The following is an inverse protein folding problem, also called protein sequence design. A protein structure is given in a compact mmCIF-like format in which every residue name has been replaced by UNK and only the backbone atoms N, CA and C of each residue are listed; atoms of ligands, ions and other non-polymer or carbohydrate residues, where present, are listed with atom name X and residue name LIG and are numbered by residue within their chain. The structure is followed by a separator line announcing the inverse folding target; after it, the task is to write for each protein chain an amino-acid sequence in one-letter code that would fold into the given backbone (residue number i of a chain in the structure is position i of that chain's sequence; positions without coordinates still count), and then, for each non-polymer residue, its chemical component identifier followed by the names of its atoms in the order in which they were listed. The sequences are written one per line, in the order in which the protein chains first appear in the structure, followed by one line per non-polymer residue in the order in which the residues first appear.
data_IF_139373897455
#
_entry.id   IF_139373897455
#
_cell.length_a   1.000
_cell.length_b   1.000
_cell.length_c   1.000
_cell.angle_alpha   90.00
_cell.angle_beta   90.00
_cell.angle_gamma   90.00
#
_symmetry.space_group_name_H-M   'P 1'
#
loop_
_entity.id
_entity.type
_entity.pdbx_description
1 polymer ?
#
# COMPACT_ATOMS: atom_id res chain seq x y z
N UNK A 1 -6.00 9.01 13.02
CA UNK A 1 -6.24 8.99 11.10
C UNK A 1 -7.12 8.26 10.78
N UNK A 2 -7.60 6.80 11.36
CA UNK A 2 -8.87 5.75 10.65
C UNK A 2 -10.23 6.62 11.19
N UNK A 3 -9.90 7.49 12.70
CA UNK A 3 -11.39 7.39 13.68
C UNK A 3 -11.34 9.21 12.38
N UNK A 4 -10.23 9.74 12.08
CA UNK A 4 -10.47 11.17 11.24
C UNK A 4 -10.97 10.73 9.84
N UNK A 5 -10.45 9.73 9.12
CA UNK A 5 -11.17 9.78 7.90
C UNK A 5 -12.56 9.15 7.91
N UNK A 6 -12.95 8.47 9.01
CA UNK A 6 -14.41 8.56 9.23
C UNK A 6 -15.34 9.35 9.49
N UNK A 7 -14.43 10.23 10.28
CA UNK A 7 -15.17 12.14 10.70
C UNK A 7 -15.78 12.92 9.72
N UNK A 8 -14.44 12.42 8.24
CA UNK A 8 -14.41 13.36 7.17
C UNK A 8 -15.71 12.37 6.32
N UNK A 9 -15.77 11.51 6.40
CA UNK A 9 -16.53 11.08 5.46
C UNK A 9 -18.17 10.73 5.72
N UNK A 10 -18.42 10.66 7.25
CA UNK A 10 -19.56 10.58 7.77
C UNK A 10 -20.12 11.51 8.62
N UNK A 11 -18.88 12.43 8.93
CA UNK A 11 -19.56 13.44 10.02
C UNK A 11 -19.82 13.09 11.79
N UNK A 12 -20.55 13.75 12.27
CA UNK A 12 -21.00 13.46 13.55
C UNK A 12 -21.85 12.21 13.91
N UNK A 13 -22.27 11.43 12.74
CA UNK A 13 -23.59 9.84 12.32
C UNK A 13 -22.71 9.27 11.69
N UNK A 14 -21.74 8.76 11.83
CA UNK A 14 -21.42 7.27 11.19
C UNK A 14 -22.33 6.40 11.51
N UNK A 15 -22.66 5.48 10.33
CA UNK A 15 -23.58 3.94 10.14
C UNK A 15 -22.29 2.67 10.61
N UNK A 16 -22.98 1.69 11.18
CA UNK A 16 -22.33 0.52 12.03
C UNK A 16 -21.32 0.16 11.11
N UNK A 17 -20.53 -0.34 11.28
CA UNK A 17 -18.92 -0.18 10.86
C UNK A 17 -18.60 -1.37 10.99
N UNK A 18 -17.85 -2.24 10.68
CA UNK A 18 -17.24 -3.66 10.62
C UNK A 18 -15.76 -3.71 10.63
N UNK A 19 -14.54 -3.37 11.34
CA UNK A 19 -13.50 -3.08 10.81
C UNK A 19 -12.51 -4.57 10.43
N UNK A 20 -12.19 -4.47 8.99
CA UNK A 20 -11.15 -5.52 8.38
C UNK A 20 -10.09 -4.97 8.27
N UNK A 21 -8.99 -5.95 8.64
CA UNK A 21 -7.58 -5.50 8.41
C UNK A 21 -6.93 -7.06 7.96
N UNK A 22 -5.67 -6.70 7.45
CA UNK A 22 -4.79 -7.73 7.01
C UNK A 22 -3.62 -7.24 7.17
N UNK A 23 -2.61 -7.94 8.02
CA UNK A 23 -1.27 -8.21 8.55
C UNK A 23 -1.28 -6.63 9.46
N UNK A 24 -0.47 -5.85 8.96
CA UNK A 24 -0.38 -4.68 10.00
C UNK A 24 -1.46 -3.55 10.32
N UNK A 25 -2.29 -3.36 8.88
CA UNK A 25 -3.69 -3.03 8.78
C UNK A 25 -5.23 -3.90 10.19
N UNK A 26 -4.67 -5.11 10.65
CA UNK A 26 -5.67 -5.96 11.09
C UNK A 26 -5.07 -5.46 12.33
N UNK A 27 -3.60 -5.42 12.77
CA UNK A 27 -3.09 -5.20 14.14
C UNK A 27 -3.83 -3.35 14.62
N UNK A 28 -3.75 -2.54 13.75
CA UNK A 28 -4.11 -1.16 13.68
C UNK A 28 -5.75 -1.48 13.89
N UNK A 29 -6.43 -2.15 12.93
CA UNK A 29 -7.88 -2.16 13.18
C UNK A 29 -8.23 -2.88 14.69
N UNK A 30 -7.71 -3.68 15.37
CA UNK A 30 -7.35 -4.16 16.76
C UNK A 30 -7.53 -3.05 17.39
N UNK A 31 -6.30 -2.22 17.42
CA UNK A 31 -6.20 -1.18 18.21
C UNK A 31 -7.00 -0.05 18.21
N UNK A 32 -7.91 -0.29 17.53
CA UNK A 32 -8.92 1.22 16.73
C UNK A 32 -10.34 0.74 17.39
N UNK A 33 -10.41 -0.49 17.40
CA UNK A 33 -11.55 -0.65 17.83
C UNK A 33 -11.30 -1.00 19.56
N UNK A 34 -10.06 -1.80 20.09
CA UNK A 34 -10.02 -1.67 21.94
C UNK A 34 -10.12 -0.58 22.29
N UNK A 35 -9.61 0.97 21.66
CA UNK A 35 -9.08 2.25 21.92
C UNK A 35 -10.72 2.84 21.76
N UNK A 36 -11.23 2.06 21.40
CA UNK A 36 -12.58 2.47 21.28
C UNK A 36 -13.49 4.46 20.42
N UNK A 37 -11.96 4.02 19.89
CA UNK A 37 -12.30 5.36 19.05
C UNK A 37 -13.21 5.40 17.75
N UNK A 38 -14.06 4.11 17.61
CA UNK A 38 -15.47 4.14 17.32
C UNK A 38 -16.43 3.67 17.42
N UNK A 39 -17.61 4.39 17.97
CA UNK A 39 -18.15 4.07 18.93
C UNK A 39 -19.33 3.18 18.08
N UNK A 40 -19.49 3.37 16.70
CA UNK A 40 -20.65 2.68 15.96
C UNK A 40 -19.53 1.32 14.97
N UNK A 41 -18.25 0.72 15.66
CA UNK A 41 -18.40 -0.04 15.53
C UNK A 41 -18.90 -1.48 16.05
N UNK A 42 -19.39 -2.27 15.45
CA UNK A 42 -20.31 -3.13 15.57
C UNK A 42 -19.74 -4.70 15.24
N UNK A 43 -18.17 -4.61 14.61
CA UNK A 43 -17.78 -5.82 14.44
C UNK A 43 -16.14 -5.99 14.51
N UNK A 44 -15.57 -7.17 14.55
CA UNK A 44 -14.07 -6.83 14.33
C UNK A 44 -13.77 -8.09 13.28
N UNK A 45 -12.96 -8.08 12.21
CA UNK A 45 -11.99 -8.92 11.33
C UNK A 45 -10.60 -8.64 10.94
N UNK A 46 -9.65 -9.59 11.66
CA UNK A 46 -8.37 -9.79 11.95
C UNK A 46 -7.94 -11.28 10.59
N UNK A 47 -7.26 -10.59 9.64
CA UNK A 47 -6.48 -12.00 8.56
C UNK A 47 -5.58 -11.33 9.15
N UNK A 48 -4.58 -12.75 9.51
CA UNK A 48 -3.20 -13.14 9.29
C UNK A 48 -2.25 -12.54 10.63
N UNK A 49 -3.36 -12.25 11.44
CA UNK A 49 -2.99 -10.95 12.44
C UNK A 49 -2.25 -12.17 14.17
N UNK A 50 -0.93 -12.32 14.13
CA UNK A 50 -0.95 -13.24 15.64
C UNK A 50 0.10 -12.57 16.29
N UNK A 51 0.13 -12.32 17.43
CA UNK A 51 1.55 -11.57 18.03
C UNK A 51 2.71 -12.55 18.07
N UNK A 52 2.38 -13.16 19.00
CA UNK A 52 4.05 -14.53 18.55
C UNK A 52 4.39 -15.17 17.34
N UNK A 53 3.90 -15.16 16.27
CA UNK A 53 4.54 -15.74 15.22
C UNK A 53 4.96 -14.35 14.57
N UNK A 54 3.79 -13.45 14.80
CA UNK A 54 4.43 -11.96 13.76
C UNK A 54 5.75 -11.68 14.61
N UNK A 55 6.44 -11.65 15.94
CA UNK A 55 7.32 -11.08 16.29
C UNK A 55 8.70 -12.17 16.11
N UNK A 56 8.39 -13.64 16.13
CA UNK A 56 9.43 -13.86 15.56
C UNK A 56 9.37 -14.10 13.99
N UNK A 57 8.81 -13.74 13.22
CA UNK A 57 8.98 -13.54 11.77
C UNK A 57 9.56 -11.87 11.58
N UNK A 58 9.70 -11.06 12.33
CA UNK A 58 10.13 -9.73 12.03
C UNK A 58 11.33 -9.73 11.53
N UNK A 59 12.45 -10.30 11.85
CA UNK A 59 13.76 -10.72 11.19
C UNK A 59 14.06 -11.16 9.93
N UNK A 60 12.56 -12.36 9.45
CA UNK A 60 12.42 -12.52 8.90
C UNK A 60 11.85 -11.61 7.35
N UNK A 61 11.47 -10.91 7.50
CA UNK A 61 10.71 -9.43 7.09
C UNK A 61 11.93 -8.88 6.40
N UNK A 62 12.82 -8.46 6.99
CA UNK A 62 14.11 -7.63 7.16
C UNK A 62 14.68 -8.39 4.92
N UNK A 63 15.06 -9.80 5.66
CA UNK A 63 15.25 -10.20 4.30
C UNK A 63 14.57 -10.64 3.40
N UNK A 64 13.30 -10.43 3.20
CA UNK A 64 12.46 -10.30 2.20
C UNK A 64 12.63 -9.18 1.88
N UNK A 65 12.59 -8.26 2.36
CA UNK A 65 12.50 -6.76 2.03
C UNK A 65 13.71 -6.74 1.08
N UNK A 66 15.21 -7.07 2.04
CA UNK A 66 16.39 -7.06 0.93
C UNK A 66 16.33 -7.84 -0.43
N UNK A 67 15.32 -8.89 -0.20
CA UNK A 67 15.86 -9.36 -2.09
C UNK A 67 14.75 -9.16 -2.91
N UNK A 68 14.04 -7.97 -2.64
CA UNK A 68 13.32 -7.56 -3.91
C UNK A 68 14.10 -6.46 -4.61
N UNK A 69 13.38 -6.55 -5.96
CA UNK A 69 13.89 -5.93 -7.11
C UNK A 69 14.24 -4.23 -6.57
N UNK A 70 15.05 -3.27 -6.70
CA UNK A 70 15.15 -2.29 -6.43
C UNK A 70 14.21 -0.86 -7.34
N UNK A 71 13.66 -1.85 -8.51
CA UNK A 71 13.04 -0.91 -9.52
C UNK A 71 12.52 -1.58 -10.15
N UNK A 72 11.63 -1.35 -11.19
CA UNK A 72 10.96 -2.28 -12.30
C UNK A 72 10.76 -1.36 -13.71
N UNK A 73 11.25 -1.68 -14.53
CA UNK A 73 10.88 -1.41 -16.15
C UNK A 73 9.93 -0.83 -16.36
N UNK A 74 8.55 -1.60 -16.05
CA UNK A 74 7.41 -1.12 -16.01
C UNK A 74 6.10 -1.70 -15.19
N UNK A 75 5.32 -1.34 -15.41
CA UNK A 75 4.06 -1.95 -14.58
C UNK A 75 3.89 -3.43 -14.85
N UNK A 76 4.15 -3.65 -15.98
CA UNK A 76 3.85 -5.32 -16.26
C UNK A 76 4.69 -6.23 -15.93
N UNK A 77 6.31 -5.73 -15.86
CA UNK A 77 7.16 -5.99 -15.15
C UNK A 77 7.34 -6.63 -14.08
N UNK A 78 6.86 -5.38 -13.03
CA UNK A 78 6.06 -5.06 -11.23
C UNK A 78 5.11 -6.52 -11.46
N UNK A 79 4.15 -6.63 -12.03
CA UNK A 79 2.89 -7.62 -12.15
C UNK A 79 3.73 -9.10 -12.00
N UNK A 80 4.63 -9.12 -13.26
CA UNK A 80 4.72 -10.61 -13.44
C UNK A 80 5.66 -10.95 -12.66
N UNK A 81 6.60 -9.96 -11.83
CA UNK A 81 7.76 -10.90 -11.03
C UNK A 81 6.59 -10.59 -9.67
N UNK A 82 5.74 -10.09 -9.10
CA UNK A 82 4.93 -10.41 -7.89
C UNK A 82 4.37 -11.67 -8.06
N UNK A 83 4.29 -12.22 -9.36
CA UNK A 83 3.92 -13.20 -9.35
C UNK A 83 4.63 -15.21 -9.50
N UNK A 84 6.03 -14.45 -10.17
CA UNK A 84 6.75 -15.11 -10.21
C UNK A 84 7.67 -15.46 -8.90
N UNK A 85 7.22 -14.40 -8.34
CA UNK A 85 8.21 -14.50 -6.69
C UNK A 85 7.31 -15.30 -5.64
N UNK A 86 6.15 -15.40 -6.35
CA UNK A 86 4.88 -15.86 -5.07
C UNK A 86 4.29 -14.97 -3.89
N UNK A 87 4.60 -13.78 -4.04
CA UNK A 87 3.72 -12.64 -3.15
C UNK A 87 2.25 -12.46 -3.44
N UNK A 88 2.65 -12.49 -5.00
CA UNK A 88 0.75 -12.45 -4.89
C UNK A 88 0.58 -13.82 -5.74
N UNK A 89 -0.27 -14.42 -5.33
CA UNK A 89 -1.02 -16.14 -6.21
C UNK A 89 -2.12 -15.90 -7.21
N UNK A 90 -2.76 -14.75 -7.19
CA UNK A 90 -3.64 -14.40 -8.45
C UNK A 90 -3.38 -13.25 -8.77
N UNK A 91 -3.55 -13.82 -10.74
CA UNK A 91 -2.43 -12.76 -11.52
C UNK A 91 -4.14 -11.08 -11.30
N UNK A 92 -5.10 -12.01 -11.22
CA UNK A 92 -6.05 -10.64 -11.49
C UNK A 92 -6.08 -10.00 -10.01
N UNK A 93 -5.77 -10.35 -9.34
CA UNK A 93 -5.66 -9.83 -7.83
C UNK A 93 -3.97 -8.44 -8.22
N UNK A 94 -3.20 -9.52 -8.62
CA UNK A 94 -1.61 -8.63 -8.95
C UNK A 94 -2.21 -7.34 -9.63
N UNK A 95 -2.36 -7.57 -11.20
CA UNK A 95 -3.04 -6.53 -11.77
C UNK A 95 -3.49 -5.35 -10.85
N UNK A 96 -4.46 -5.14 -9.96
CA UNK A 96 -5.02 -4.08 -9.47
C UNK A 96 -4.37 -3.52 -8.32
N UNK A 97 -3.92 -4.58 -7.47
CA UNK A 97 -2.41 -4.57 -6.35
C UNK A 97 -1.64 -3.80 -6.46
N UNK A 98 -1.17 -4.42 -7.39
CA UNK A 98 0.39 -3.69 -7.64
C UNK A 98 0.54 -2.23 -7.96
N UNK A 99 -0.46 -1.54 -8.53
CA UNK A 99 -0.05 0.22 -8.96
C UNK A 99 -0.35 0.93 -7.40
N UNK A 100 -1.18 0.32 -6.77
CA UNK A 100 -0.85 0.62 -4.88
C UNK A 100 0.43 0.49 -4.24
N UNK A 101 1.62 -0.62 -4.75
CA UNK A 101 2.49 -0.73 -4.36
C UNK A 101 4.19 0.02 -5.05
N UNK A 102 3.49 0.21 -5.89
CA UNK A 102 4.60 1.07 -6.81
C UNK A 102 4.40 2.63 -7.23
N UNK A 103 5.55 3.46 -7.24
CA UNK A 103 5.19 4.37 -8.15
C UNK A 103 5.60 4.79 -9.10
N UNK A 104 5.85 5.83 -10.05
CA UNK A 104 7.33 6.40 -11.22
C UNK A 104 7.45 7.05 -10.36
N UNK A 105 9.79 6.51 -10.64
CA UNK A 105 10.62 7.42 -10.46
C UNK A 105 10.23 9.15 -10.73
N UNK A 106 10.62 9.59 -9.66
CA UNK A 106 10.50 11.30 -9.78
C UNK A 106 12.20 11.26 -10.90
N UNK A 107 12.14 11.67 -12.14
CA UNK A 107 13.39 11.91 -12.60
C UNK A 107 13.21 13.72 -11.93
N UNK A 108 14.33 14.36 -11.17
CA UNK A 108 14.75 15.38 -11.24
C UNK A 108 14.92 15.74 -12.26
N UNK A 109 14.60 16.86 -12.80
CA UNK A 109 14.77 17.22 -14.13
C UNK A 109 16.13 17.84 -13.46
N UNK A 110 17.41 17.16 -13.58
CA UNK A 110 18.80 17.50 -13.81
C UNK A 110 18.54 19.27 -14.31
N UNK A 111 18.56 20.15 -13.47
CA UNK A 111 18.20 21.75 -13.91
C UNK A 111 19.62 22.06 -15.32
N UNK A 112 18.77 22.20 -16.32
CA UNK A 112 19.38 22.68 -17.66
C UNK A 112 19.99 23.87 -17.38
N UNK A 113 21.55 23.45 -17.24
CA UNK A 113 22.27 24.53 -17.25
C UNK A 113 21.97 25.35 -18.01
N UNK A 114 21.13 26.47 -18.08
CA UNK A 114 21.26 27.98 -18.84
C UNK A 114 22.46 27.95 -18.96
N UNK A 115 23.15 27.92 -20.39
CA UNK A 115 24.37 28.27 -20.91
C UNK A 115 23.69 30.00 -21.56
N UNK A 116 23.61 31.16 -20.96
CA UNK A 116 23.45 32.29 -21.39
C UNK A 116 24.49 32.71 -22.52
N UNK A 117 24.16 32.98 -23.53
CA UNK A 117 24.62 33.31 -24.77
C UNK A 117 24.35 35.45 -24.59
N UNK A 118 25.08 36.10 -25.13
CA UNK A 118 24.92 37.20 -24.68
C UNK A 118 24.04 38.36 -25.67
N UNK A 119 23.10 38.66 -25.20
CA UNK A 119 22.18 39.70 -26.02
C UNK A 119 22.62 41.15 -26.80
N UNK A 120 22.51 40.92 -28.10
CA UNK A 120 22.91 42.11 -28.20
C UNK A 120 21.47 42.64 -28.91
N UNK A 121 21.28 43.77 -28.69
CA UNK A 121 20.39 44.87 -28.66
C UNK A 121 19.97 45.28 -30.00
N UNK A 122 18.43 44.76 -30.51
CA UNK A 122 17.64 45.55 -31.44
C UNK A 122 16.16 45.64 -30.56
N UNK A 123 15.67 47.11 -30.84
CA UNK A 123 14.40 47.50 -29.74
C UNK A 123 13.77 47.49 -31.35
N UNK A 124 12.31 46.48 -31.62
CA UNK A 124 11.30 47.24 -32.39
C UNK A 124 9.94 46.84 -31.67
N UNK A 125 9.32 47.58 -31.54
CA UNK A 125 8.05 47.87 -30.38
C UNK A 125 6.82 47.03 -31.41
N UNK A 126 5.47 46.98 -31.12
CA UNK A 126 4.25 46.82 -31.29
C UNK A 126 3.72 45.81 -32.67
N UNK A 127 2.80 44.87 -31.58
CA UNK A 127 1.23 45.10 -31.42
C UNK A 127 0.88 43.68 -31.15
N UNK A 128 -0.42 44.00 -30.18
CA UNK A 128 -1.50 42.69 -29.68
C UNK A 128 -2.52 42.79 -30.83
N UNK A 129 -2.38 41.62 -31.53
CA UNK A 129 -3.88 41.57 -31.78
C UNK A 129 -4.27 39.76 -31.77
N UNK A 130 -5.43 39.56 -31.48
CA UNK A 130 -6.02 38.21 -31.63
C UNK A 130 -6.85 37.94 -33.11
N UNK A 131 -6.79 36.54 -33.33
CA UNK A 131 -7.33 35.70 -34.11
C UNK A 131 -7.19 34.38 -34.31
N UNK A 132 -8.56 33.34 -34.30
CA UNK A 132 -8.38 32.35 -34.23
C UNK A 132 -9.52 32.11 -35.66
N UNK A 133 -8.91 30.75 -36.54
CA UNK A 133 -9.15 30.08 -37.03
C UNK A 133 -8.67 29.16 -38.05
N UNK A 134 -8.64 27.66 -37.89
CA UNK A 134 -8.57 26.68 -38.40
C UNK A 134 -7.92 27.16 -40.12
N UNK A 135 -6.82 26.23 -40.33
CA UNK A 135 -6.63 25.07 -41.41
C UNK A 135 -5.95 24.31 -41.44
N UNK A 136 -6.34 22.94 -41.97
CA UNK A 136 -5.65 21.34 -41.54
C UNK A 136 -4.61 21.40 -43.08
N UNK A 137 -3.58 21.36 -43.25
CA UNK A 137 -2.62 20.38 -43.54
C UNK A 137 -1.29 20.66 -43.54
N UNK A 138 -1.24 18.54 -43.17
CA UNK A 138 -0.04 17.64 -43.06
C UNK A 138 1.20 18.51 -42.82
N UNK A 139 2.44 17.91 -42.17
CA UNK A 139 3.26 18.40 -41.97
C UNK A 139 4.04 17.56 -40.20
N UNK A 140 4.60 16.40 -40.52
CA UNK A 140 5.33 15.81 -39.24
C UNK A 140 5.13 16.67 -37.83
N UNK A 141 4.43 15.24 -37.44
CA UNK A 141 4.61 14.96 -35.91
C UNK A 141 6.22 14.38 -35.53
N UNK A 142 7.05 15.35 -35.71
CA UNK A 142 8.08 15.06 -34.93
C UNK A 142 7.48 14.62 -33.42
N UNK A 143 7.62 13.21 -33.27
CA UNK A 143 7.34 12.59 -31.89
C UNK A 143 8.52 12.88 -31.06
N UNK A 144 8.73 13.83 -30.50
CA UNK A 144 9.58 13.61 -29.60
C UNK A 144 9.76 12.32 -28.70
N UNK A 145 10.49 11.23 -29.77
CA UNK A 145 11.02 10.42 -29.36
C UNK A 145 11.72 11.01 -28.16
N UNK A 146 11.49 10.46 -27.39
CA UNK A 146 12.75 10.71 -25.79
C UNK A 146 13.02 9.63 -26.08
N UNK A 147 14.14 9.17 -26.28
CA UNK A 147 15.18 8.43 -26.12
C UNK A 147 15.03 7.54 -24.80
N UNK A 148 14.31 6.92 -24.26
CA UNK A 148 14.39 6.22 -23.16
C UNK A 148 15.70 5.52 -23.19
N UNK A 149 16.80 5.41 -22.24
CA UNK A 149 17.64 4.32 -22.53
C UNK A 149 17.14 3.30 -22.33
N UNK A 150 17.43 2.12 -22.79
CA UNK A 150 16.83 0.60 -22.94
C UNK A 150 17.48 0.10 -21.65
N UNK A 151 17.08 0.47 -20.45
CA UNK A 151 17.51 0.14 -19.46
C UNK A 151 16.91 1.23 -17.85
N UNK A 152 16.51 2.26 -18.31
CA UNK A 152 16.04 3.45 -17.09
C UNK A 152 14.71 2.41 -16.70
N UNK A 153 14.56 2.51 -15.34
CA UNK A 153 13.62 1.55 -14.54
C UNK A 153 13.01 2.72 -13.95
N UNK A 154 11.58 2.21 -14.50
CA UNK A 154 10.32 3.68 -14.58
C UNK A 154 9.38 3.50 -12.91
N UNK A 155 9.65 2.76 -12.24
CA UNK A 155 9.04 2.48 -10.76
C UNK A 155 9.69 1.71 -10.02
N UNK A 156 9.22 2.36 -8.95
CA UNK A 156 9.67 2.12 -7.19
C UNK A 156 9.35 1.78 -6.58
N UNK A 157 9.43 1.02 -5.21
CA UNK A 157 8.09 0.62 -4.39
C UNK A 157 8.03 2.31 -4.01
N UNK A 158 6.33 2.04 -3.32
CA UNK A 158 5.92 3.79 -3.29
C UNK A 158 6.52 3.81 -1.78
N UNK A 159 6.93 2.99 -0.99
CA UNK A 159 7.46 2.76 0.24
C UNK A 159 8.40 1.96 0.81
N UNK A 160 9.01 2.34 1.66
CA UNK A 160 10.45 1.39 1.89
C UNK A 160 10.44 1.55 3.18
N UNK A 161 9.23 0.18 3.57
CA UNK A 161 9.17 -0.60 4.39
C UNK A 161 10.29 -1.49 5.66
N UNK A 162 11.04 -1.47 5.37
CA UNK A 162 12.21 -1.45 6.10
C UNK A 162 12.63 0.02 7.26
N UNK A 163 12.42 1.05 6.76
CA UNK A 163 12.62 2.43 7.40
C UNK A 163 11.09 2.40 8.30
N UNK A 164 10.23 1.78 8.49
CA UNK A 164 9.05 1.35 9.69
C UNK A 164 9.43 0.12 10.60
N UNK A 165 10.75 -0.73 10.60
CA UNK A 165 11.14 -1.68 11.87
C UNK A 165 10.99 -1.05 12.86
N UNK A 166 11.26 -0.10 13.38
CA UNK A 166 11.22 0.78 14.52
C UNK A 166 9.58 0.53 15.31
N UNK A 167 8.71 0.81 14.62
CA UNK A 167 7.34 0.29 14.85
C UNK A 167 6.61 -0.73 14.65
N UNK A 168 7.41 -1.70 14.37
CA UNK A 168 6.44 -2.74 14.42
C UNK A 168 6.37 -4.03 15.44
N UNK A 169 7.40 -3.95 16.51
CA UNK A 169 7.11 -4.35 17.89
C UNK A 169 5.82 -3.69 18.42
N UNK A 170 5.81 -2.56 18.09
CA UNK A 170 4.26 -1.91 18.94
C UNK A 170 3.26 -2.29 18.14
N UNK A 171 3.45 -2.35 16.98
CA UNK A 171 2.05 -2.69 15.67
C UNK A 171 1.72 -4.36 16.53
N UNK A 172 2.53 -5.22 16.90
CA UNK A 172 1.87 -7.11 17.10
C UNK A 172 1.85 -7.19 18.86
N UNK A 173 2.87 -6.42 19.48
CA UNK A 173 2.65 -6.49 20.87
C UNK A 173 1.63 -6.31 21.69
N UNK A 174 1.06 -7.13 22.31
CA UNK A 174 -0.53 -7.08 23.11
C UNK A 174 -1.65 -7.38 22.07
N UNK A 175 -1.44 -7.31 20.65
CA UNK A 175 -2.67 -7.48 19.62
C UNK A 175 -3.42 -8.77 19.82
N UNK A 176 -2.47 -9.81 20.69
CA UNK A 176 -3.96 -11.25 20.70
C UNK A 176 -4.78 -10.63 22.04
N UNK A 177 -4.57 -10.37 22.81
CA UNK A 177 -4.90 -10.21 24.09
C UNK A 177 -6.29 -8.68 23.71
N UNK A 178 -5.79 -7.71 23.08
CA UNK A 178 -6.77 -6.93 22.91
C UNK A 178 -7.35 -7.35 22.00
N UNK A 179 -7.51 -8.04 20.79
CA UNK A 179 -8.42 -8.82 20.27
C UNK A 179 -9.18 -9.47 20.95
N UNK A 180 -8.89 -10.17 21.96
CA UNK A 180 -9.56 -10.97 23.12
C UNK A 180 -10.52 -10.81 23.94
N UNK A 181 -10.15 -9.23 24.17
CA UNK A 181 -10.47 -8.46 25.35
C UNK A 181 -12.07 -7.75 24.42
N UNK A 182 -12.22 -7.74 23.04
CA UNK A 182 -13.18 -7.00 22.26
C UNK A 182 -14.56 -7.51 22.47
N UNK A 183 -15.80 -6.91 22.89
CA UNK A 183 -16.86 -7.58 23.35
C UNK A 183 -17.89 -7.73 22.27
N UNK A 184 -17.71 -7.74 21.18
CA UNK A 184 -18.28 -7.37 19.75
C UNK A 184 -17.97 -8.48 19.05
N UNK A 185 -18.80 -8.50 17.64
CA UNK A 185 -18.24 -10.34 17.23
C UNK A 185 -16.93 -9.77 16.73
N UNK A 186 -16.09 -10.80 16.80
CA UNK A 186 -15.17 -10.98 16.09
C UNK A 186 -15.10 -12.05 15.47
N UNK A 187 -13.96 -12.00 14.13
CA UNK A 187 -13.34 -12.85 13.15
C UNK A 187 -12.07 -13.22 13.09
N UNK A 188 -11.37 -13.96 13.01
CA UNK A 188 -9.78 -14.28 12.99
C UNK A 188 -10.07 -15.27 11.70
N UNK A 189 -8.72 -14.61 10.66
CA UNK A 189 -8.78 -15.69 9.31
C UNK A 189 -7.36 -15.79 9.13
N UNK A 190 -6.58 -16.60 9.24
CA UNK A 190 -5.22 -17.50 9.05
C UNK A 190 -4.90 -18.57 8.01
N UNK A 191 -4.32 -17.95 7.04
CA UNK A 191 -3.86 -18.65 6.06
C UNK A 191 -2.72 -19.88 6.27
N UNK A 192 -3.12 -20.17 7.52
CA UNK A 192 -2.76 -21.94 8.37
C UNK A 192 -2.56 -21.59 9.88
N UNK A 193 -3.21 -23.62 10.30
CA UNK A 193 -3.48 -23.35 11.33
C UNK A 193 -1.71 -23.39 12.51
N UNK A 194 -0.74 -23.66 11.65
CA UNK A 194 0.83 -23.20 12.65
C UNK A 194 1.05 -22.05 12.96
N UNK A 195 0.02 -20.95 13.27
CA UNK A 195 0.28 -19.72 13.27
C UNK A 195 -0.52 -19.21 14.96
N UNK A 196 -1.14 -20.34 15.26
CA UNK A 196 -1.87 -20.01 16.52
C UNK A 196 -0.93 -19.46 17.35
N UNK A 197 -0.66 -18.25 18.28
CA UNK A 197 -0.01 -18.08 19.22
C UNK A 197 -0.94 -18.96 21.14
N UNK A 198 -0.35 -19.05 21.45
CA UNK A 198 -1.12 -19.41 23.24
C UNK A 198 -1.96 -18.74 23.38
N UNK A 199 -2.29 -17.26 23.36
CA UNK A 199 -3.20 -16.65 24.01
C UNK A 199 -4.31 -17.17 22.63
N UNK A 200 -4.24 -17.24 21.71
CA UNK A 200 -5.63 -17.31 20.78
C UNK A 200 -6.21 -18.39 20.67
N UNK A 201 -5.17 -19.66 21.08
CA UNK A 201 -5.19 -20.74 20.97
C UNK A 201 -6.46 -21.41 22.53
N UNK A 202 -5.61 -20.84 23.71
CA UNK A 202 -6.66 -20.58 25.09
C UNK A 202 -7.89 -19.85 24.66
N UNK A 203 -8.07 -18.87 23.74
CA UNK A 203 -9.42 -18.34 23.20
C UNK A 203 -10.32 -18.95 22.72
N UNK A 204 -9.75 -19.52 21.36
CA UNK A 204 -10.59 -20.60 20.54
C UNK A 204 -11.12 -21.75 21.23
N UNK A 205 -10.41 -22.11 22.30
CA UNK A 205 -11.00 -23.71 22.95
C UNK A 205 -11.92 -23.18 24.66
N UNK A 206 -11.92 -21.71 24.58
CA UNK A 206 -13.13 -21.11 25.42
C UNK A 206 -14.54 -20.70 24.80
N UNK A 207 -14.08 -21.29 23.53
CA UNK A 207 -15.81 -20.59 22.51
C UNK A 207 -15.63 -19.33 22.43
N UNK A 208 -14.47 -18.41 22.88
CA UNK A 208 -15.24 -16.49 22.96
C UNK A 208 -15.05 -15.79 21.45
N UNK A 209 -14.09 -17.15 20.55
CA UNK A 209 -14.64 -16.33 18.97
C UNK A 209 -14.76 -17.29 18.01
N UNK A 210 -14.98 -17.04 16.92
CA UNK A 210 -15.29 -17.60 15.70
C UNK A 210 -13.46 -17.81 15.19
N UNK A 211 -12.51 -18.78 15.13
CA UNK A 211 -11.62 -19.09 14.32
C UNK A 211 -11.65 -19.45 13.31
N UNK A 212 -11.23 -19.10 12.04
CA UNK A 212 -12.00 -20.16 10.36
C UNK A 212 -10.41 -19.84 10.15
N UNK A 213 -10.01 -21.25 10.33
CA UNK A 213 -8.76 -21.69 9.59
C UNK A 213 -9.37 -21.93 8.45
N UNK A 214 -8.71 -21.37 7.27
CA UNK A 214 -8.70 -21.76 6.08
C UNK A 214 -7.39 -21.97 5.38
N UNK A 215 -7.06 -22.85 4.67
CA UNK A 215 -6.26 -23.20 3.49
C UNK A 215 -6.40 -21.76 2.32
N UNK A 216 -6.23 -21.05 2.79
CA UNK A 216 -6.46 -19.39 1.40
C UNK A 216 -5.46 -19.81 1.06
N UNK A 217 -5.46 -20.52 -0.10
CA UNK A 217 -4.66 -20.97 -0.93
C UNK A 217 -4.13 -19.72 -1.86
N UNK A 218 -5.17 -18.86 -2.16
CA UNK A 218 -5.60 -17.31 -2.48
C UNK A 218 -5.96 -16.35 -2.04
N UNK A 219 -5.71 -16.10 -0.75
CA UNK A 219 -5.50 -14.85 -0.22
C UNK A 219 -4.03 -14.74 0.42
N UNK A 220 -3.25 -14.75 -0.23
CA UNK A 220 -2.23 -13.57 -0.05
C UNK A 220 -2.28 -12.43 -0.82
N UNK A 221 -2.10 -11.20 -0.02
CA UNK A 221 -1.85 -9.75 -0.84
C UNK A 221 -0.79 -9.85 -1.45
#
# INVERSE_FOLDING_TARGET
DIANVIGVCYGETPPPIVLIGHGVGGAIAVYTASNMLLTTTVGLVAIDVVEGSATDALHSIQDLLKERPKSFKSMDHAIEWSIKSGQIKNLESARVSMVGQVKRCEVEEAETLEQTIPVSDVVMERNEEFYDQSYVDEKENVALEVNLNEGQSVYVWRINLSKSEKYWDGWFRGTSNLFLAFNLPKLLLLAGIDRLDRALTIGQMQGEQLIKTHALRNFKF
#
